data_IF_434498396088
#
_entry.id   IF_434498396088
#
_cell.length_a   1.000
_cell.length_b   1.000
_cell.length_c   1.000
_cell.angle_alpha   90.00
_cell.angle_beta   90.00
_cell.angle_gamma   90.00
#
_symmetry.space_group_name_H-M   'P 1'
#
loop_
_entity.id
_entity.type
_entity.pdbx_description
1 polymer ?
#
# COMPACT_ATOMS: atom_id res chain seq x y z
N UNK A 1 17.06 22.73 -0.06
CA UNK A 1 16.53 22.85 -0.88
C UNK A 1 16.41 21.19 -1.22
N UNK A 2 15.06 20.37 -1.04
CA UNK A 2 15.13 19.19 -0.96
C UNK A 2 15.76 18.80 -2.06
N UNK A 3 16.65 17.09 -1.76
CA UNK A 3 17.02 16.32 -3.30
C UNK A 3 16.09 15.51 -3.85
N UNK A 4 15.98 14.91 -4.85
CA UNK A 4 14.77 14.41 -5.91
C UNK A 4 14.59 13.25 -5.13
N UNK A 5 14.94 12.46 -4.11
CA UNK A 5 14.82 11.13 -3.29
C UNK A 5 13.78 11.84 -2.32
N UNK A 6 14.23 12.81 -1.61
CA UNK A 6 13.69 13.68 -0.58
C UNK A 6 12.07 14.29 -1.18
N UNK A 7 11.93 14.62 -2.36
CA UNK A 7 10.72 15.22 -2.79
C UNK A 7 9.82 14.14 -3.21
N UNK A 8 10.13 12.77 -3.53
CA UNK A 8 9.60 11.43 -3.73
C UNK A 8 8.98 10.69 -2.60
N UNK A 9 10.24 11.26 -1.23
CA UNK A 9 9.32 10.42 -0.38
C UNK A 9 8.48 11.61 0.77
N UNK A 10 8.67 12.79 0.69
CA UNK A 10 7.50 13.42 0.73
C UNK A 10 6.14 13.83 -0.03
N UNK A 11 5.74 12.97 -1.26
CA UNK A 11 5.29 12.71 -2.03
C UNK A 11 5.24 14.12 -2.77
N UNK A 12 6.14 14.73 -2.88
CA UNK A 12 6.28 15.77 -3.89
C UNK A 12 6.67 15.55 -5.69
N UNK A 13 6.11 14.37 -5.82
CA UNK A 13 6.33 13.69 -7.04
C UNK A 13 6.22 14.68 -8.34
N UNK A 14 5.17 15.38 -7.94
CA UNK A 14 4.58 16.37 -8.94
C UNK A 14 5.94 17.20 -9.45
N UNK A 15 6.79 17.91 -7.87
CA UNK A 15 7.93 18.74 -8.63
C UNK A 15 9.29 17.97 -9.45
N UNK A 16 9.22 16.80 -9.57
CA UNK A 16 10.51 15.92 -10.17
C UNK A 16 10.65 16.48 -11.22
N UNK A 17 9.35 16.26 -11.96
CA UNK A 17 9.93 16.56 -13.74
C UNK A 17 9.66 18.00 -14.00
N UNK A 18 9.53 19.68 -13.39
CA UNK A 18 10.08 20.55 -13.33
C UNK A 18 11.29 20.94 -13.16
N UNK A 19 11.68 20.02 -12.26
CA UNK A 19 12.98 20.42 -11.51
C UNK A 19 13.51 20.08 -12.44
N UNK A 20 13.94 18.42 -13.32
CA UNK A 20 14.59 18.04 -14.42
C UNK A 20 14.51 18.27 -15.34
N UNK A 21 13.39 19.21 -15.74
CA UNK A 21 13.62 20.66 -16.81
C UNK A 21 14.47 21.78 -16.85
N UNK A 22 14.41 21.89 -15.87
CA UNK A 22 15.08 23.27 -15.24
C UNK A 22 16.62 22.96 -14.61
N UNK A 23 17.67 21.66 -15.33
CA UNK A 23 18.62 21.34 -14.88
C UNK A 23 19.42 20.70 -13.56
N UNK A 24 17.94 20.62 -13.10
CA UNK A 24 18.19 19.38 -11.82
C UNK A 24 18.19 20.53 -10.80
N UNK A 25 18.53 19.84 -9.45
CA UNK A 25 18.14 20.48 -8.03
C UNK A 25 18.97 21.38 -7.67
N UNK A 26 20.61 21.16 -8.10
CA UNK A 26 21.33 22.16 -8.19
C UNK A 26 21.04 23.56 -8.54
N UNK A 27 20.91 23.73 -9.82
CA UNK A 27 20.26 24.45 -10.71
C UNK A 27 19.30 25.36 -10.35
N UNK A 28 18.39 24.41 -9.90
CA UNK A 28 16.93 25.06 -9.08
C UNK A 28 16.56 25.95 -7.78
N UNK A 29 18.03 25.16 -7.08
CA UNK A 29 18.42 25.84 -5.60
C UNK A 29 19.13 27.11 -5.83
N UNK A 30 20.09 26.79 -7.01
CA UNK A 30 20.86 28.31 -6.90
C UNK A 30 20.15 29.45 -7.61
N UNK A 31 19.07 29.55 -8.51
CA UNK A 31 18.09 29.87 -9.26
C UNK A 31 17.00 30.45 -7.99
N UNK A 32 16.93 29.99 -6.99
CA UNK A 32 16.11 30.82 -5.67
C UNK A 32 16.64 30.90 -4.95
N UNK A 33 18.01 30.93 -4.72
CA UNK A 33 18.74 31.58 -3.48
C UNK A 33 19.13 30.40 -2.30
N UNK A 34 17.88 28.99 -2.47
CA UNK A 34 17.93 28.56 -1.24
C UNK A 34 19.40 27.58 -1.14
N UNK A 35 19.71 27.57 -0.60
CA UNK A 35 21.07 26.30 0.08
C UNK A 35 20.54 24.85 -0.61
N UNK A 36 21.72 24.27 -1.17
CA UNK A 36 21.17 22.59 -1.27
C UNK A 36 21.17 22.41 0.34
N UNK A 37 20.45 21.66 0.39
CA UNK A 37 20.29 20.95 1.77
C UNK A 37 21.67 20.09 1.43
N UNK A 38 22.87 20.30 2.08
CA UNK A 38 24.13 19.40 2.15
C UNK A 38 23.25 17.96 2.21
N UNK A 39 23.17 16.91 1.60
CA UNK A 39 22.90 15.64 1.93
C UNK A 39 23.29 15.88 3.46
N UNK A 40 22.64 15.25 4.73
CA UNK A 40 22.45 15.35 5.96
C UNK A 40 23.51 14.77 6.27
N UNK A 41 24.53 15.06 7.30
CA UNK A 41 25.74 14.33 7.49
C UNK A 41 26.01 12.88 7.57
N UNK A 42 25.90 12.26 6.58
CA UNK A 42 25.85 10.97 6.02
C UNK A 42 26.45 10.67 4.90
N UNK A 43 27.81 10.42 4.60
CA UNK A 43 28.59 10.58 3.88
C UNK A 43 27.69 9.83 2.78
N UNK A 44 27.73 10.42 1.51
CA UNK A 44 27.18 9.28 0.11
C UNK A 44 27.75 7.58 0.47
N UNK A 45 27.02 6.89 0.88
CA UNK A 45 27.71 5.63 1.22
C UNK A 45 28.71 5.42 0.05
N UNK A 46 29.84 4.85 0.63
CA UNK A 46 30.49 4.28 -1.05
C UNK A 46 29.66 3.19 -1.66
N UNK A 47 29.57 2.82 -3.17
CA UNK A 47 29.29 2.27 -3.77
C UNK A 47 28.59 0.66 -3.27
N UNK A 48 29.47 0.25 -2.68
CA UNK A 48 29.57 -1.36 -2.27
C UNK A 48 29.11 -1.16 -0.92
N UNK A 49 28.84 -0.32 -0.32
CA UNK A 49 27.47 -0.25 1.00
C UNK A 49 26.06 -0.68 0.54
N UNK A 50 26.07 -1.01 -1.09
CA UNK A 50 24.73 -0.70 -1.30
C UNK A 50 24.26 -1.99 -1.97
N UNK A 51 25.35 -3.14 -1.38
CA UNK A 51 25.00 -4.50 -1.84
C UNK A 51 23.75 -4.90 -0.99
N UNK A 52 23.06 -5.52 -1.42
CA UNK A 52 22.31 -6.79 -1.31
C UNK A 52 22.41 -7.23 0.57
N UNK A 53 23.44 -8.04 0.67
CA UNK A 53 23.85 -8.44 2.37
C UNK A 53 24.04 -7.44 3.18
N UNK A 54 24.44 -6.10 2.86
CA UNK A 54 24.81 -5.06 3.45
C UNK A 54 23.38 -4.52 4.19
N UNK A 55 22.23 -4.44 2.78
CA UNK A 55 21.17 -4.24 3.14
C UNK A 55 20.54 -4.69 4.04
N UNK A 56 20.40 -6.10 3.88
CA UNK A 56 19.98 -7.18 4.82
C UNK A 56 20.17 -7.01 6.33
N UNK A 57 21.67 -7.34 6.45
CA UNK A 57 22.54 -7.01 8.01
C UNK A 57 22.10 -6.06 8.85
N UNK A 58 21.70 -4.77 7.87
CA UNK A 58 21.55 -3.27 8.33
C UNK A 58 20.12 -3.20 8.62
N UNK A 59 19.29 -3.87 8.03
CA UNK A 59 17.84 -3.67 8.34
C UNK A 59 17.55 -5.01 8.94
N UNK A 60 18.34 -5.96 9.21
CA UNK A 60 18.30 -7.12 10.73
C UNK A 60 18.58 -6.15 11.65
N UNK A 61 19.56 -5.84 11.80
CA UNK A 61 20.24 -4.77 13.41
C UNK A 61 19.01 -3.83 13.65
N UNK A 62 18.09 -3.29 12.61
CA UNK A 62 16.98 -2.14 12.90
C UNK A 62 15.96 -2.65 12.97
N UNK A 63 15.45 -4.15 13.09
CA UNK A 63 14.80 -5.03 13.57
C UNK A 63 14.77 -5.30 14.84
N UNK A 64 16.07 -5.67 15.12
CA UNK A 64 16.64 -6.34 16.36
C UNK A 64 16.60 -5.20 17.22
N UNK A 65 17.12 -4.06 17.14
CA UNK A 65 17.10 -2.70 17.85
C UNK A 65 15.76 -2.36 18.09
N UNK A 66 14.80 -2.86 17.63
CA UNK A 66 13.45 -1.93 17.65
C UNK A 66 12.59 -3.29 18.29
N UNK A 67 12.61 -4.49 18.17
CA UNK A 67 11.89 -5.60 18.29
C UNK A 67 10.72 -5.42 17.28
N UNK A 68 10.66 -4.93 16.06
CA UNK A 68 9.49 -5.37 15.09
C UNK A 68 10.26 -4.35 14.28
N UNK A 69 9.65 -4.76 12.70
CA UNK A 69 9.72 -4.17 11.81
C UNK A 69 9.16 -2.44 11.78
N UNK A 70 10.17 -1.53 11.36
CA UNK A 70 9.68 -0.19 11.54
C UNK A 70 8.91 0.14 10.36
N UNK A 71 8.24 1.21 10.52
CA UNK A 71 7.51 1.63 9.71
C UNK A 71 8.39 2.59 8.45
N UNK A 72 7.93 3.15 7.51
CA UNK A 72 8.92 4.17 6.75
C UNK A 72 8.74 5.41 7.05
N UNK A 73 7.68 5.96 7.91
CA UNK A 73 8.24 7.14 8.53
C UNK A 73 8.84 6.97 10.37
N UNK A 74 8.91 5.54 10.25
CA UNK A 74 9.97 5.44 11.58
C UNK A 74 11.58 5.40 11.01
N UNK A 75 11.59 4.57 10.18
CA UNK A 75 12.92 4.89 9.13
C UNK A 75 13.39 6.31 8.91
N UNK A 76 12.22 7.14 8.59
CA UNK A 76 12.65 8.46 8.43
C UNK A 76 13.21 8.85 9.25
N UNK A 77 12.04 9.16 10.39
CA UNK A 77 12.59 9.83 11.29
C UNK A 77 13.81 9.12 12.46
N UNK A 78 14.16 7.89 12.19
CA UNK A 78 15.41 7.46 12.66
C UNK A 78 16.77 7.44 11.69
N UNK A 79 16.75 8.79 10.35
CA UNK A 79 17.69 8.87 9.66
C UNK A 79 17.74 7.72 8.51
N UNK A 80 17.52 6.61 8.77
CA UNK A 80 17.82 6.02 7.95
C UNK A 80 17.35 5.74 6.54
N UNK A 81 17.31 6.96 5.73
CA UNK A 81 16.79 7.32 4.63
C UNK A 81 17.71 6.51 3.31
N UNK A 82 19.17 5.94 4.33
CA UNK A 82 20.19 5.08 2.93
C UNK A 82 19.17 4.10 2.80
N UNK A 83 18.44 3.32 3.92
CA UNK A 83 18.18 1.85 3.74
C UNK A 83 17.04 2.07 3.31
N UNK A 84 16.03 3.06 3.08
CA UNK A 84 14.94 3.32 2.34
C UNK A 84 15.20 3.12 0.75
N UNK A 85 16.60 4.07 0.21
CA UNK A 85 16.74 4.14 -0.98
C UNK A 85 17.48 2.86 -1.27
N UNK A 86 18.09 1.93 -0.49
CA UNK A 86 18.34 0.86 -1.26
C UNK A 86 18.01 -0.07 -1.52
N UNK A 87 16.87 0.04 -0.53
CA UNK A 87 15.56 -0.90 -0.87
C UNK A 87 14.60 -0.99 -1.64
N UNK A 88 14.41 0.40 -1.80
CA UNK A 88 13.56 0.49 -3.14
C UNK A 88 14.46 -0.02 -4.57
N UNK A 89 15.86 0.26 -4.54
CA UNK A 89 16.71 -0.47 -5.77
C UNK A 89 16.63 -2.03 -5.75
N UNK A 90 16.65 -2.42 -4.85
CA UNK A 90 16.66 -3.82 -4.37
C UNK A 90 15.00 -5.05 -4.31
N UNK A 91 13.97 -3.82 -5.05
CA UNK A 91 12.70 -4.49 -5.31
C UNK A 91 11.69 -3.78 -3.86
N UNK A 92 12.14 -3.13 -3.68
CA UNK A 92 11.16 -2.13 -2.33
C UNK A 92 11.23 -2.88 -1.28
N UNK A 93 10.74 -1.89 0.45
CA UNK A 93 10.88 -2.34 1.68
C UNK A 93 9.69 -3.39 1.71
N UNK A 94 8.74 -3.98 1.11
CA UNK A 94 8.03 -5.35 1.42
C UNK A 94 9.32 -6.92 1.25
N UNK A 95 10.06 -6.51 -0.26
CA UNK A 95 10.73 -7.79 -0.56
C UNK A 95 11.80 -7.69 0.48
N UNK A 96 12.35 -6.41 1.30
CA UNK A 96 13.19 -6.28 2.09
C UNK A 96 12.62 -7.45 3.93
N UNK A 97 11.77 -6.51 3.69
CA UNK A 97 11.37 -7.47 5.24
C UNK A 97 10.92 -9.20 4.76
N UNK A 98 10.43 -9.47 3.95
CA UNK A 98 10.29 -10.37 3.35
C UNK A 98 11.15 -11.50 3.07
N UNK A 99 12.40 -11.06 2.50
CA UNK A 99 13.47 -11.80 2.37
C UNK A 99 14.66 -12.34 3.91
N UNK A 100 14.39 -11.39 5.10
CA UNK A 100 14.56 -11.45 6.23
C UNK A 100 13.59 -11.71 7.15
N UNK A 101 12.28 -12.86 6.88
CA UNK A 101 11.77 -13.59 7.12
C UNK A 101 10.74 -12.96 7.96
N UNK A 102 11.08 -11.69 7.76
CA UNK A 102 10.50 -10.58 8.75
C UNK A 102 8.51 -10.26 8.76
N UNK A 103 7.75 -10.92 9.21
CA UNK A 103 6.74 -10.25 8.53
C UNK A 103 6.28 -9.03 8.65
N UNK A 104 6.12 -8.32 7.65
CA UNK A 104 5.91 -6.77 7.52
C UNK A 104 4.61 -6.51 8.57
N UNK A 105 4.84 -6.33 9.75
CA UNK A 105 3.83 -5.76 10.40
C UNK A 105 3.33 -4.66 10.65
N UNK A 106 2.45 -4.31 9.70
CA UNK A 106 1.44 -3.44 9.27
C UNK A 106 0.59 -3.83 10.49
N UNK A 107 0.64 -4.75 11.46
CA UNK A 107 -0.15 -5.77 12.54
C UNK A 107 1.21 -6.02 13.77
N UNK A 108 1.52 -4.57 14.22
CA UNK A 108 2.15 -4.55 15.73
C UNK A 108 0.13 -3.87 16.32
N UNK A 109 -0.80 -4.93 15.79
CA UNK A 109 -2.15 -4.76 16.75
C UNK A 109 -1.84 -6.22 16.19
N UNK A 110 -1.64 -6.99 17.86
CA UNK A 110 -1.40 -8.25 17.82
C UNK A 110 -3.06 -8.99 17.63
N UNK A 111 -4.11 -8.28 17.69
CA UNK A 111 -5.38 -8.87 17.58
C UNK A 111 -6.35 -9.03 16.21
N UNK A 112 -5.43 -8.56 15.29
CA UNK A 112 -5.82 -8.24 13.58
C UNK A 112 -5.88 -9.67 13.03
N UNK A 113 -7.21 -10.46 13.18
CA UNK A 113 -7.04 -11.91 12.61
C UNK A 113 -6.02 -11.89 11.31
N UNK A 114 -5.18 -13.22 11.20
CA UNK A 114 -4.31 -13.32 9.69
C UNK A 114 -5.14 -13.51 8.60
N UNK A 115 -6.73 -14.20 8.56
CA UNK A 115 -7.51 -14.20 7.67
C UNK A 115 -7.42 -12.91 6.19
N UNK A 116 -7.35 -11.79 7.00
CA UNK A 116 -7.39 -10.43 6.20
C UNK A 116 -6.32 -10.52 5.23
N UNK A 117 -5.05 -10.76 5.56
CA UNK A 117 -3.81 -10.88 4.56
C UNK A 117 -3.86 -11.70 3.56
N UNK A 118 -4.49 -13.04 3.64
CA UNK A 118 -4.09 -14.01 2.00
C UNK A 118 -5.15 -13.84 1.76
N UNK A 119 -5.92 -12.80 0.97
CA UNK A 119 -7.07 -12.86 -0.21
C UNK A 119 -5.81 -12.59 -1.28
N UNK A 120 -6.55 -13.75 -2.30
CA UNK A 120 -6.02 -14.10 -3.42
C UNK A 120 -6.02 -12.28 -4.66
N UNK A 121 -4.66 -12.09 -5.02
CA UNK A 121 -5.31 -11.20 -6.58
C UNK A 121 -6.84 -11.53 -6.68
N UNK A 122 -7.71 -10.50 -6.83
CA UNK A 122 -8.84 -10.70 -7.81
C UNK A 122 -8.38 -10.58 -8.90
N UNK A 123 -9.20 -11.10 -10.16
CA UNK A 123 -8.99 -11.93 -11.40
C UNK A 123 -9.56 -10.02 -12.29
N UNK A 124 -8.73 -10.11 -13.60
CA UNK A 124 -8.86 -8.86 -14.43
C UNK A 124 -10.84 -8.68 -14.46
N UNK A 125 -11.21 -7.33 -14.54
CA UNK A 125 -12.57 -7.79 -14.50
C UNK A 125 -13.55 -7.60 -13.59
N UNK A 126 -12.93 -8.55 -12.31
CA UNK A 126 -13.76 -8.35 -11.25
C UNK A 126 -14.52 -7.49 -10.81
N UNK A 127 -13.86 -6.75 -10.53
CA UNK A 127 -14.01 -5.13 -9.98
C UNK A 127 -15.22 -4.36 -11.50
N UNK A 128 -16.50 -4.12 -10.84
CA UNK A 128 -17.38 -3.56 -11.42
C UNK A 128 -17.93 -2.36 -10.30
N UNK A 129 -18.68 -1.59 -10.73
CA UNK A 129 -19.03 -0.08 -9.62
C UNK A 129 -20.03 -0.98 -9.24
N UNK A 130 -21.24 -1.86 -9.60
CA UNK A 130 -21.88 -2.36 -8.61
C UNK A 130 -21.61 -3.35 -7.69
N UNK A 131 -20.17 -3.91 -7.93
CA UNK A 131 -19.59 -4.72 -6.83
C UNK A 131 -18.74 -4.24 -5.98
N UNK A 132 -17.99 -3.05 -6.18
CA UNK A 132 -17.06 -1.97 -5.37
C UNK A 132 -18.20 -1.80 -4.27
N UNK A 133 -19.62 -0.95 -4.80
CA UNK A 133 -19.95 -0.45 -4.17
C UNK A 133 -21.33 -1.34 -3.35
N UNK A 134 -21.50 -2.59 -3.36
CA UNK A 134 -22.09 -3.51 -2.91
C UNK A 134 -20.92 -3.65 -1.78
N UNK A 135 -19.38 -4.48 -1.93
CA UNK A 135 -18.55 -4.66 -0.93
C UNK A 135 -18.09 -3.59 -0.21
N UNK A 136 -18.28 -2.32 -0.19
CA UNK A 136 -17.99 -1.52 0.59
C UNK A 136 -19.22 -1.17 1.46
N UNK A 137 -20.57 -1.58 0.70
CA UNK A 137 -21.83 -1.12 1.70
C UNK A 137 -21.39 -2.40 2.71
N UNK A 138 -21.27 -3.08 2.55
CA UNK A 138 -21.05 -4.62 3.50
C UNK A 138 -19.90 -4.46 4.10
N UNK A 139 -19.13 -4.00 3.87
CA UNK A 139 -17.91 -3.10 4.40
C UNK A 139 -18.34 -2.30 6.15
N UNK A 140 -19.19 -1.45 5.36
CA UNK A 140 -19.51 -0.13 5.85
C UNK A 140 -20.45 -0.69 7.26
N UNK A 141 -21.49 -1.39 6.89
CA UNK A 141 -22.56 -2.41 7.91
C UNK A 141 -21.71 -3.42 8.88
N UNK A 142 -20.54 -4.25 8.55
CA UNK A 142 -20.17 -4.48 9.51
C UNK A 142 -19.03 -3.71 10.47
N UNK A 143 -18.94 -2.47 9.85
CA UNK A 143 -17.65 -1.77 10.64
C UNK A 143 -18.45 -0.46 11.23
N UNK A 144 -19.44 -0.91 11.92
CA UNK A 144 -20.85 0.17 12.56
C UNK A 144 -21.23 1.66 11.62
N UNK A 145 -21.16 2.27 10.42
CA UNK A 145 -20.66 3.18 9.95
C UNK A 145 -19.73 3.27 9.07
N UNK A 146 -18.89 3.09 10.21
CA UNK A 146 -17.27 3.86 10.05
C UNK A 146 -16.65 3.38 8.91
N UNK A 147 -16.49 4.81 8.13
CA UNK A 147 -15.58 4.63 6.36
C UNK A 147 -14.27 5.63 6.52
N UNK A 148 -13.34 4.95 6.75
CA UNK A 148 -11.69 5.99 6.19
C UNK A 148 -10.85 5.17 5.90
N UNK A 149 -10.08 5.98 5.67
CA UNK A 149 -8.70 4.81 4.58
C UNK A 149 -7.77 4.20 5.82
N UNK A 150 -8.28 4.97 6.95
CA UNK A 150 -7.44 3.73 7.83
C UNK A 150 -8.36 2.54 8.29
N UNK A 151 -9.69 2.90 8.62
CA UNK A 151 -10.68 1.35 9.00
C UNK A 151 -10.06 0.44 7.72
N UNK A 152 -10.62 0.76 6.60
CA UNK A 152 -9.70 -0.09 5.06
C UNK A 152 -8.85 -0.98 5.63
N UNK A 153 -7.65 -0.33 5.45
CA UNK A 153 -6.63 -0.64 5.80
C UNK A 153 -6.32 -1.74 7.07
N UNK A 154 -6.88 -1.53 8.04
CA UNK A 154 -6.78 -2.32 9.44
C UNK A 154 -7.50 -3.51 8.72
N UNK A 155 -8.75 -3.00 8.13
CA UNK A 155 -9.31 -4.36 8.04
C UNK A 155 -8.63 -5.26 6.83
N UNK A 156 -7.71 -4.43 5.82
CA UNK A 156 -7.05 -5.45 4.91
C UNK A 156 -7.73 -5.14 3.36
N UNK A 157 -8.55 -3.76 3.74
CA UNK A 157 -9.05 -4.15 2.29
C UNK A 157 -8.71 -2.68 1.58
N UNK A 158 -7.06 -3.26 1.38
CA UNK A 158 -6.44 -2.40 0.53
C UNK A 158 -7.11 -2.31 -0.67
N UNK A 159 -7.90 -3.01 -0.96
CA UNK A 159 -8.49 -3.09 -2.68
C UNK A 159 -9.75 -2.27 -2.74
N UNK A 160 -10.33 -2.09 -1.73
CA UNK A 160 -11.39 -1.21 -2.09
C UNK A 160 -10.82 0.07 -1.52
N UNK A 161 -9.90 0.24 -1.23
CA UNK A 161 -8.91 1.77 -0.46
C UNK A 161 -8.78 2.27 -2.35
N UNK A 162 -7.65 1.37 -2.61
CA UNK A 162 -7.17 1.48 -4.13
C UNK A 162 -8.19 2.21 -5.13
N UNK A 163 -9.56 1.16 -5.46
CA UNK A 163 -10.07 1.14 -5.90
C UNK A 163 -11.52 2.79 -5.83
N UNK A 164 -11.67 3.15 -4.51
CA UNK A 164 -12.08 4.24 -3.99
C UNK A 164 -11.53 5.65 -4.66
N UNK A 165 -9.74 5.70 -4.25
CA UNK A 165 -9.19 6.13 -4.91
C UNK A 165 -9.02 6.59 -6.35
N UNK A 166 -9.80 5.56 -7.45
CA UNK A 166 -9.02 5.79 -8.68
C UNK A 166 -11.05 6.36 -9.34
N UNK A 167 -11.77 6.17 -8.42
CA UNK A 167 -13.64 6.21 -8.24
C UNK A 167 -13.95 8.03 -7.99
N UNK A 168 -12.45 8.90 -7.36
CA UNK A 168 -13.06 9.95 -7.01
C UNK A 168 -13.04 10.34 -5.63
N UNK A 169 -12.55 9.18 -4.84
CA UNK A 169 -12.04 9.18 -3.10
C UNK A 169 -13.30 8.30 -2.56
N UNK A 170 -13.36 7.92 -1.13
CA UNK A 170 -13.83 7.95 -0.12
C UNK A 170 -14.85 8.61 -0.19
N UNK A 171 -15.24 9.67 -0.04
CA UNK A 171 -16.01 10.83 0.23
C UNK A 171 -17.07 10.80 -1.17
N UNK A 172 -16.64 10.84 -2.10
CA UNK A 172 -17.41 10.30 -4.03
C UNK A 172 -18.15 8.79 -3.65
N UNK A 173 -17.88 8.13 -3.15
CA UNK A 173 -18.20 6.43 -3.30
C UNK A 173 -19.43 6.71 -1.50
N UNK A 174 -18.71 6.95 -0.70
CA UNK A 174 -19.92 7.10 0.47
C UNK A 174 -21.06 8.09 -0.02
N UNK A 175 -21.21 9.13 -0.72
CA UNK A 175 -22.08 10.40 -1.36
C UNK A 175 -23.01 9.25 -2.05
N UNK A 176 -22.10 7.77 -3.58
CA UNK A 176 -22.87 7.36 -4.20
C UNK A 176 -23.81 6.67 -2.94
N UNK A 177 -23.54 5.79 -1.70
CA UNK A 177 -23.48 4.69 -1.05
C UNK A 177 -25.15 5.21 -0.66
N UNK A 178 -25.35 6.67 -0.26
CA UNK A 178 -26.12 7.35 0.09
C UNK A 178 -27.52 7.63 -0.82
N UNK A 179 -27.49 7.52 -2.08
CA UNK A 179 -28.04 8.25 -2.97
C UNK A 179 -28.62 6.64 -3.71
N UNK A 180 -28.03 5.72 -3.65
CA UNK A 180 -28.86 4.30 -4.29
C UNK A 180 -29.45 4.00 -3.43
N UNK A 181 -31.45 3.60 -4.14
CA UNK A 181 -32.04 3.14 -2.93
C UNK A 181 -31.86 1.63 -2.50
N UNK A 182 -32.05 1.28 -1.82
CA UNK A 182 -32.28 -0.32 -1.49
C UNK A 182 -32.85 -1.28 -1.84
N UNK A 183 -33.95 -0.60 -2.57
CA UNK A 183 -34.85 -1.55 -3.67
C UNK A 183 -34.40 -2.22 -4.79
N UNK A 184 -33.56 -1.30 -5.71
CA UNK A 184 -33.10 -1.29 -7.31
C UNK A 184 -32.13 -2.45 -6.62
N UNK A 185 -31.36 -2.60 -5.43
CA UNK A 185 -30.36 -3.52 -5.16
C UNK A 185 -30.64 -5.32 -4.48
N UNK A 186 -31.51 -5.13 -3.85
CA UNK A 186 -32.57 -6.66 -3.88
C UNK A 186 -32.77 -7.60 -4.81
N UNK A 187 -33.56 -6.96 -5.95
CA UNK A 187 -33.84 -7.36 -7.10
C UNK A 187 -32.63 -7.91 -7.77
N UNK A 188 -31.67 -7.52 -7.85
CA UNK A 188 -30.25 -8.03 -8.46
C UNK A 188 -29.14 -8.22 -8.23
N UNK A 189 -29.13 -9.32 -6.47
CA UNK A 189 -28.12 -9.70 -6.18
C UNK A 189 -28.15 -10.92 -7.02
N UNK A 190 -26.97 -11.26 -7.65
CA UNK A 190 -27.19 -12.56 -8.84
C UNK A 190 -27.00 -13.74 -7.93
N UNK A 191 -27.62 -14.97 -8.34
CA UNK A 191 -27.87 -16.12 -7.73
C UNK A 191 -26.71 -16.50 -7.59
N UNK A 192 -25.62 -16.29 -7.09
CA UNK A 192 -23.94 -16.82 -7.31
C UNK A 192 -24.02 -18.28 -6.22
N UNK A 193 -25.20 -18.64 -5.79
CA UNK A 193 -25.19 -19.61 -4.84
C UNK A 193 -25.93 -20.96 -5.31
N UNK A 194 -26.80 -21.30 -6.71
CA UNK A 194 -26.42 -22.26 -7.59
C UNK A 194 -25.43 -22.42 -7.99
N UNK A 195 -24.41 -23.38 -7.26
CA UNK A 195 -23.81 -23.64 -7.78
C UNK A 195 -24.66 -25.32 -8.54
N UNK A 196 -25.03 -25.86 -9.32
CA UNK A 196 -25.60 -26.98 -10.13
C UNK A 196 -24.62 -27.85 -10.21
N UNK A 197 -24.46 -28.40 -8.88
CA UNK A 197 -23.68 -29.87 -9.12
C UNK A 197 -24.97 -30.97 -9.46
N UNK A 198 -24.60 -31.15 -10.39
CA UNK A 198 -25.79 -32.14 -11.45
C UNK A 198 -25.18 -33.25 -10.63
N UNK A 199 -26.51 -34.19 -10.65
CA UNK A 199 -26.17 -35.32 -10.30
C UNK A 199 -24.96 -36.56 -10.70
N UNK A 200 -24.24 -37.11 -9.98
CA UNK A 200 -23.57 -37.89 -10.47
C UNK A 200 -24.38 -39.45 -10.90
N UNK A 201 -24.24 -39.68 -11.72
CA UNK A 201 -25.15 -40.72 -12.45
C UNK A 201 -24.35 -41.87 -12.03
N UNK A 202 -24.92 -42.63 -10.77
CA UNK A 202 -24.93 -44.02 -10.97
C UNK A 202 -25.47 -44.90 -11.82
N UNK A 203 -24.11 -45.38 -12.26
CA UNK A 203 -24.27 -46.22 -13.41
C UNK A 203 -23.83 -47.84 -12.93
N UNK A 204 -24.51 -48.37 -12.56
CA UNK A 204 -24.66 -49.85 -12.31
C UNK A 204 -25.06 -50.36 -12.95
N UNK A 205 -23.65 -51.38 -13.89
CA UNK A 205 -24.33 -52.54 -14.43
C UNK A 205 -22.84 -53.20 -14.71
N UNK A 206 -22.26 -54.21 -14.33
CA UNK A 206 -22.12 -55.77 -14.45
C UNK A 206 -21.43 -56.56 -13.42
#
# INVERSE_FOLDING_TARGET
MPSLSQLYLYGSSSLRRPIATRGGVAVVAKRTGLALQRELPGAAKPAHYRTQERLDEEAHDLVRSSGRVPSKAEMLAAGRNDLLIAAHEHGRLRALWKRLGVQSGAGAIADVQPEALQREPKPMGYWTQERFDGELRAFVDAHSGTLSDSALLLAGRGDLLSLSKRLGGLRVAQQRLRSTPPEVQRARAPNSARGVFGPESESATS
#
